data_IF_595667725324
#
_entry.id   IF_595667725324
#
_cell.length_a   1.000
_cell.length_b   1.000
_cell.length_c   1.000
_cell.angle_alpha   90.00
_cell.angle_beta   90.00
_cell.angle_gamma   90.00
#
_symmetry.space_group_name_H-M   'P 1'
#
loop_
_entity.id
_entity.type
_entity.pdbx_description
1 polymer ?
#
# COMPACT_ATOMS: atom_id res chain seq x y z
N UNK A 1 -31.56 9.42 -2.92
CA UNK A 1 -31.52 10.02 -4.50
C UNK A 1 -30.53 11.07 -4.25
N UNK A 2 -30.63 11.80 -2.87
CA UNK A 2 -29.38 12.80 -2.84
C UNK A 2 -28.24 12.52 -2.67
N UNK A 3 -28.35 11.51 -1.43
CA UNK A 3 -26.66 10.98 -1.23
C UNK A 3 -25.91 10.57 -2.80
N UNK A 4 -26.55 10.09 -3.35
CA UNK A 4 -26.01 9.86 -5.39
C UNK A 4 -25.08 10.56 -5.82
N UNK A 5 -26.14 11.80 -6.26
CA UNK A 5 -26.19 12.90 -6.66
C UNK A 5 -24.65 13.57 -6.25
N UNK A 6 -24.88 13.91 -4.49
CA UNK A 6 -23.74 14.53 -3.88
C UNK A 6 -22.55 13.73 -4.17
N UNK A 7 -22.36 12.66 -3.92
CA UNK A 7 -21.31 11.77 -4.42
C UNK A 7 -21.08 11.65 -5.68
N UNK A 8 -21.47 11.83 -6.78
CA UNK A 8 -20.98 12.23 -7.98
C UNK A 8 -20.72 13.17 -8.38
N UNK A 9 -21.01 14.32 -7.85
CA UNK A 9 -20.33 15.91 -7.84
C UNK A 9 -19.46 15.95 -6.96
N UNK A 10 -19.28 15.28 -5.85
CA UNK A 10 -18.19 15.73 -4.96
C UNK A 10 -16.90 14.59 -5.55
N UNK A 11 -16.90 13.67 -6.57
CA UNK A 11 -16.21 12.74 -7.34
C UNK A 11 -15.63 13.58 -8.16
N UNK A 12 -16.73 14.51 -9.36
CA UNK A 12 -16.00 15.32 -10.07
C UNK A 12 -15.23 16.26 -9.67
N UNK A 13 -15.59 17.24 -8.35
CA UNK A 13 -14.89 17.87 -8.06
C UNK A 13 -13.27 17.83 -7.67
N UNK A 14 -13.53 16.11 -7.02
CA UNK A 14 -12.20 15.75 -6.62
C UNK A 14 -11.48 15.75 -7.79
N UNK A 15 -11.97 15.20 -8.65
CA UNK A 15 -10.84 14.47 -10.04
C UNK A 15 -10.46 15.52 -10.99
N UNK A 16 -11.27 16.74 -10.28
CA UNK A 16 -10.93 18.33 -11.14
C UNK A 16 -10.08 19.32 -10.96
N UNK A 17 -10.47 18.96 -9.15
CA UNK A 17 -9.35 19.48 -8.92
C UNK A 17 -7.80 19.33 -8.16
N UNK A 18 -8.18 17.87 -8.38
CA UNK A 18 -6.48 16.78 -8.47
C UNK A 18 -5.61 16.88 -10.13
N UNK A 19 -6.59 17.22 -11.33
CA UNK A 19 -5.87 17.32 -12.37
C UNK A 19 -5.51 18.51 -12.35
N UNK A 20 -5.94 19.70 -11.51
CA UNK A 20 -5.35 21.08 -11.71
C UNK A 20 -4.08 21.11 -10.92
N UNK A 21 -4.36 20.63 -9.63
CA UNK A 21 -3.10 20.82 -8.89
C UNK A 21 -1.94 20.04 -9.34
N UNK A 22 -2.40 18.52 -9.54
CA UNK A 22 -1.28 18.16 -10.24
C UNK A 22 -0.46 18.31 -11.07
N UNK A 23 0.69 18.54 -11.52
CA UNK A 23 1.80 18.80 -12.56
C UNK A 23 1.79 17.48 -13.09
N UNK A 24 0.89 16.82 -13.90
CA UNK A 24 1.20 15.74 -14.92
C UNK A 24 2.15 16.31 -15.74
N UNK A 25 3.31 15.75 -15.33
CA UNK A 25 4.60 15.67 -16.11
C UNK A 25 4.13 14.18 -17.33
N UNK A 26 4.26 14.66 -18.31
CA UNK A 26 4.12 13.28 -19.74
C UNK A 26 5.47 11.77 -18.80
N UNK A 27 5.08 11.78 -17.81
CA UNK A 27 6.29 10.66 -18.07
C UNK A 27 5.66 9.38 -18.24
N UNK A 28 6.17 8.53 -18.61
CA UNK A 28 5.79 6.91 -19.32
C UNK A 28 6.12 6.31 -18.18
N UNK A 29 4.55 5.64 -17.82
CA UNK A 29 4.91 4.70 -16.13
C UNK A 29 4.49 3.60 -17.08
N UNK A 30 5.00 2.17 -16.63
CA UNK A 30 4.79 0.76 -16.41
C UNK A 30 3.94 0.12 -15.07
N UNK A 31 2.85 -0.56 -15.89
CA UNK A 31 2.21 -1.16 -14.74
C UNK A 31 2.77 -2.46 -14.36
N UNK A 32 2.35 -2.82 -13.19
CA UNK A 32 2.93 -3.76 -12.50
C UNK A 32 2.12 -4.93 -11.56
N UNK A 33 1.60 -5.90 -11.94
CA UNK A 33 0.87 -6.85 -11.09
C UNK A 33 -0.92 -6.96 -11.41
N UNK A 34 -1.97 -7.43 -11.18
CA UNK A 34 -2.84 -7.83 -11.17
C UNK A 34 -3.97 -6.72 -11.72
N UNK A 35 -5.05 -6.24 -12.35
CA UNK A 35 -5.57 -5.54 -12.63
C UNK A 35 -6.83 -4.68 -10.97
N UNK A 36 -6.07 -5.39 -10.22
CA UNK A 36 -6.82 -5.32 -8.57
C UNK A 36 -5.62 -4.71 -7.73
N UNK A 37 -4.44 -5.16 -7.76
CA UNK A 37 -3.23 -5.01 -6.68
C UNK A 37 -2.36 -4.19 -7.57
N UNK A 38 -2.36 -3.89 -8.78
CA UNK A 38 -1.26 -3.56 -9.77
C UNK A 38 -1.07 -2.06 -9.68
N UNK A 39 -0.14 -1.63 -9.68
CA UNK A 39 0.55 -0.27 -9.58
C UNK A 39 1.62 0.25 -10.76
N UNK A 40 1.18 1.50 -11.02
CA UNK A 40 1.92 2.48 -12.37
C UNK A 40 3.21 2.81 -11.69
N UNK A 41 4.34 2.27 -12.20
CA UNK A 41 6.11 2.60 -11.32
C UNK A 41 6.62 3.36 -12.74
N UNK A 42 6.98 4.66 -12.59
CA UNK A 42 8.08 5.25 -13.44
C UNK A 42 9.63 4.17 -13.08
N UNK A 43 9.90 3.86 -14.42
CA UNK A 43 11.12 2.99 -14.32
C UNK A 43 12.91 3.88 -14.47
N UNK A 44 13.25 3.50 -13.02
CA UNK A 44 14.47 4.03 -12.99
C UNK A 44 15.49 3.14 -13.11
N UNK A 45 17.04 3.35 -13.20
CA UNK A 45 18.04 2.50 -13.00
C UNK A 45 18.10 1.86 -11.75
N UNK A 46 18.20 3.60 -10.58
CA UNK A 46 17.77 3.09 -9.23
C UNK A 46 17.09 1.80 -8.79
N UNK A 47 16.27 1.76 -9.66
CA UNK A 47 15.08 0.94 -9.12
C UNK A 47 15.56 -1.05 -9.19
N UNK A 48 16.71 -1.44 -10.08
CA UNK A 48 17.15 -2.18 -10.47
C UNK A 48 17.95 -2.97 -9.51
N UNK A 49 18.49 -4.13 -8.52
CA UNK A 49 19.13 -4.88 -7.80
C UNK A 49 19.10 -4.08 -6.90
N UNK A 50 17.76 -3.09 -6.29
CA UNK A 50 17.56 -2.58 -5.12
C UNK A 50 16.41 -3.49 -4.14
N UNK A 51 16.39 -2.63 -3.35
CA UNK A 51 15.11 -2.88 -1.90
C UNK A 51 14.24 -1.95 -1.83
N UNK A 52 12.91 -2.22 -2.39
CA UNK A 52 12.08 -1.78 -2.28
C UNK A 52 10.87 -1.57 -0.93
N UNK A 53 9.92 -1.07 -0.15
CA UNK A 53 8.96 -1.51 0.94
C UNK A 53 7.83 -1.22 -0.03
N UNK A 54 6.69 -2.31 0.21
CA UNK A 54 5.40 -2.60 0.20
C UNK A 54 4.56 -2.69 1.58
N UNK A 55 3.42 -2.02 1.69
CA UNK A 55 2.64 -1.51 2.38
C UNK A 55 1.46 -1.97 2.68
N UNK A 56 0.56 -2.95 3.08
CA UNK A 56 -0.29 -3.59 2.38
C UNK A 56 -0.38 -4.71 1.39
N UNK A 57 -0.27 -5.39 1.75
CA UNK A 57 -0.41 -7.06 1.29
C UNK A 57 -1.37 -7.91 0.99
N UNK A 58 -2.16 -7.85 1.72
CA UNK A 58 -3.66 -8.12 1.23
C UNK A 58 -3.55 -9.99 1.08
N UNK A 59 -4.38 -10.34 0.14
CA UNK A 59 -4.18 -11.37 -0.61
C UNK A 59 -3.83 -11.19 -2.05
N UNK A 60 -3.48 -10.36 -2.20
CA UNK A 60 -2.97 -9.95 -3.19
C UNK A 60 -1.54 -9.59 -3.82
N UNK A 61 -0.10 -10.37 -4.00
CA UNK A 61 1.41 -9.43 -4.10
C UNK A 61 1.58 -9.48 -5.82
N UNK A 62 0.46 -9.34 -6.39
CA UNK A 62 1.41 -9.51 -7.97
C UNK A 62 2.28 -8.43 -8.24
N UNK A 63 1.67 -7.23 -7.53
CA UNK A 63 2.86 -6.21 -7.52
C UNK A 63 4.08 -6.40 -7.22
N UNK A 64 4.75 -6.60 -6.48
CA UNK A 64 5.37 -7.09 -5.46
C UNK A 64 6.31 -8.34 -6.18
N UNK A 65 5.45 -9.41 -6.89
CA UNK A 65 6.24 -10.94 -7.58
C UNK A 65 7.01 -9.91 -8.83
N UNK A 66 5.90 -9.39 -9.56
CA UNK A 66 6.43 -8.90 -10.99
C UNK A 66 7.59 -8.00 -10.80
N UNK A 67 7.65 -7.10 -10.26
CA UNK A 67 8.94 -6.08 -9.38
C UNK A 67 10.17 -6.99 -9.29
N UNK A 68 9.88 -8.14 -8.53
CA UNK A 68 11.22 -9.07 -8.05
C UNK A 68 11.49 -9.56 -9.72
N UNK A 69 10.92 -10.32 -10.32
CA UNK A 69 10.65 -10.96 -12.00
C UNK A 69 11.16 -10.00 -12.78
N UNK A 70 11.11 -8.37 -12.57
CA UNK A 70 11.76 -7.65 -13.29
C UNK A 70 12.86 -7.04 -13.67
N UNK A 71 12.52 -6.63 -12.15
CA UNK A 71 14.21 -5.82 -11.66
C UNK A 71 15.46 -6.86 -11.01
N UNK A 72 15.17 -7.57 -10.64
CA UNK A 72 15.69 -8.28 -9.65
C UNK A 72 16.30 -7.71 -8.31
N UNK A 73 15.22 -7.08 -7.93
CA UNK A 73 14.83 -6.24 -6.48
C UNK A 73 14.36 -7.25 -5.60
N UNK A 74 14.45 -6.79 -3.82
CA UNK A 74 14.20 -7.43 -2.79
C UNK A 74 13.01 -6.71 -2.72
N UNK A 75 11.66 -7.14 -2.03
CA UNK A 75 11.12 -6.48 -1.50
C UNK A 75 10.73 -7.15 -0.04
N UNK A 76 10.28 -5.94 1.06
CA UNK A 76 10.35 -5.74 2.68
C UNK A 76 8.33 -5.29 2.12
N UNK A 77 8.10 -6.55 2.40
CA UNK A 77 6.07 -5.88 2.71
C UNK A 77 6.05 -5.57 3.96
N UNK A 78 4.93 -5.25 4.39
CA UNK A 78 4.67 -4.92 5.42
C UNK A 78 2.75 -4.93 5.39
N UNK A 79 2.69 -6.13 6.59
CA UNK A 79 1.38 -6.19 6.76
C UNK A 79 0.89 -6.78 8.60
N UNK A 80 0.55 -6.79 8.80
CA UNK A 80 0.43 -7.03 10.15
C UNK A 80 -1.03 -8.35 10.35
N UNK A 81 -1.96 -8.10 9.47
CA UNK A 81 -2.70 -8.67 9.28
C UNK A 81 -2.96 -10.25 9.22
N UNK A 82 -3.85 -11.22 10.07
CA UNK A 82 -3.59 -12.85 10.37
C UNK A 82 -3.84 -13.22 8.92
N UNK A 83 -4.98 -12.57 7.81
CA UNK A 83 -5.25 -13.05 6.37
C UNK A 83 -3.66 -13.17 5.47
N UNK A 84 -3.50 -11.53 5.99
CA UNK A 84 -2.21 -11.71 4.74
C UNK A 84 -1.15 -12.17 5.42
N UNK A 85 -0.70 -12.56 6.23
CA UNK A 85 0.62 -13.62 6.84
C UNK A 85 0.50 -14.64 6.38
N UNK A 86 -1.31 -15.29 6.61
CA UNK A 86 -1.25 -16.70 5.84
C UNK A 86 -1.19 -16.83 4.94
N UNK A 87 -1.58 -15.81 3.52
CA UNK A 87 -1.49 -15.57 2.78
C UNK A 87 -0.07 -15.79 1.83
N UNK A 88 0.73 -14.87 2.55
CA UNK A 88 2.24 -14.91 2.44
C UNK A 88 3.11 -16.31 2.63
N UNK A 89 2.61 -16.68 3.93
CA UNK A 89 3.19 -18.05 3.70
C UNK A 89 3.05 -19.33 2.71
N UNK A 90 2.05 -19.14 2.38
CA UNK A 90 1.57 -19.71 1.30
C UNK A 90 2.22 -19.69 0.09
N UNK A 91 2.69 -18.46 -0.43
CA UNK A 91 3.22 -17.64 -1.25
C UNK A 91 4.89 -18.34 -0.80
N UNK A 92 5.49 -18.50 -0.20
CA UNK A 92 6.79 -18.82 0.80
C UNK A 92 6.56 -20.37 0.36
N UNK A 93 5.48 -20.86 0.46
CA UNK A 93 5.76 -22.56 0.25
C UNK A 93 5.73 -22.99 -1.20
N UNK A 94 5.38 -22.13 -1.74
CA UNK A 94 5.34 -22.53 -3.45
C UNK A 94 6.22 -21.68 -4.32
N UNK A 95 7.52 -20.87 -3.63
CA UNK A 95 8.50 -20.46 -4.51
C UNK A 95 9.36 -21.70 -4.87
N UNK A 96 9.80 -21.24 -6.25
CA UNK A 96 10.27 -22.07 -7.53
C UNK A 96 9.16 -22.33 -8.08
N UNK A 97 7.57 -22.88 -8.22
CA UNK A 97 6.65 -22.39 -8.93
C UNK A 97 6.46 -22.04 -10.24
N UNK A 98 6.48 -22.30 -10.98
CA UNK A 98 5.82 -21.44 -12.15
C UNK A 98 4.51 -20.90 -12.57
N UNK A 99 4.05 -19.96 -13.07
CA UNK A 99 2.79 -19.42 -13.22
C UNK A 99 2.19 -20.19 -13.90
N UNK A 100 0.73 -20.99 -13.96
CA UNK A 100 -0.09 -21.80 -14.82
C UNK A 100 -1.28 -21.23 -14.89
N UNK A 101 -1.86 -20.01 -14.63
CA UNK A 101 -3.15 -19.35 -14.53
C UNK A 101 -2.87 -17.65 -14.66
N UNK A 102 -3.86 -17.09 -15.44
CA UNK A 102 -3.78 -15.53 -15.38
C UNK A 102 -4.31 -15.08 -13.87
N UNK A 103 -4.39 -13.64 -13.75
CA UNK A 103 -4.53 -13.14 -12.59
C UNK A 103 -6.17 -13.22 -12.17
N UNK A 104 -6.48 -13.27 -11.30
CA UNK A 104 -8.49 -13.08 -11.04
C UNK A 104 -8.22 -11.24 -11.24
N UNK A 105 -9.35 -11.33 -11.38
CA UNK A 105 -10.08 -9.45 -11.62
C UNK A 105 -10.63 -9.54 -9.98
N UNK A 106 -10.99 -10.18 -8.70
CA UNK A 106 -10.68 -9.85 -7.57
C UNK A 106 -9.41 -9.66 -6.93
N UNK A 107 -9.86 -9.37 -5.20
CA UNK A 107 -8.43 -8.86 -4.60
C UNK A 107 -8.31 -10.40 -4.00
N UNK A 108 -8.53 -11.49 -4.40
CA UNK A 108 -7.37 -12.92 -4.16
C UNK A 108 -7.57 -13.52 -5.70
N UNK A 109 -5.89 -13.62 -5.17
CA UNK A 109 -5.04 -14.47 -6.61
C UNK A 109 -4.66 -15.85 -5.35
N UNK A 110 -4.67 -16.69 -6.93
CA UNK A 110 -4.51 -18.09 -6.49
C UNK A 110 -3.02 -18.24 -6.88
N UNK A 111 -2.21 -19.21 -5.71
CA UNK A 111 -1.22 -19.02 -5.50
C UNK A 111 -0.19 -19.35 -6.98
N UNK A 112 -0.79 -20.23 -8.03
CA UNK A 112 -0.60 -20.22 -9.23
C UNK A 112 -0.33 -19.87 -10.62
N UNK A 113 -1.24 -18.35 -10.06
CA UNK A 113 -1.18 -17.29 -10.96
C UNK A 113 -0.21 -16.17 -10.95
N UNK A 114 0.91 -16.56 -10.18
CA UNK A 114 2.40 -16.08 -9.67
C UNK A 114 3.40 -16.85 -10.49
N UNK A 115 4.42 -16.17 -10.90
CA UNK A 115 5.88 -16.64 -11.17
C UNK A 115 6.35 -16.94 -10.34
N UNK A 116 6.60 -17.84 -9.64
CA UNK A 116 8.19 -17.38 -8.25
C UNK A 116 8.79 -18.38 -8.84
N UNK A 117 9.33 -18.86 -9.95
CA UNK A 117 10.22 -19.78 -10.17
C UNK A 117 11.63 -19.51 -10.59
N UNK A 118 12.39 -18.02 -10.02
CA UNK A 118 12.88 -17.74 -10.16
C UNK A 118 13.15 -16.49 -8.78
N UNK A 119 12.27 -16.61 -7.92
CA UNK A 119 11.95 -15.91 -6.39
C UNK A 119 12.75 -16.57 -5.49
N UNK A 120 13.86 -16.35 -4.75
CA UNK A 120 14.08 -16.91 -3.97
C UNK A 120 13.90 -16.37 -2.51
N UNK A 121 13.77 -17.03 -1.31
CA UNK A 121 13.30 -16.77 0.33
C UNK A 121 14.08 -15.16 0.71
N UNK A 122 15.03 -15.32 0.36
CA UNK A 122 15.47 -14.03 0.62
C UNK A 122 15.30 -12.24 -0.29
N UNK A 123 14.71 -12.81 -1.42
CA UNK A 123 14.07 -11.58 -2.31
C UNK A 123 12.40 -11.31 -1.72
N UNK A 124 12.10 -11.77 -1.32
CA UNK A 124 10.64 -11.16 -0.46
C UNK A 124 10.59 -11.37 1.20
N UNK A 125 10.64 -10.23 2.02
CA UNK A 125 10.30 -10.77 3.25
C UNK A 125 9.28 -10.01 3.62
N UNK A 126 8.29 -10.94 5.13
CA UNK A 126 7.14 -10.16 5.43
C UNK A 126 7.72 -9.56 6.59
N UNK A 127 7.33 -8.11 7.34
CA UNK A 127 7.05 -7.62 8.60
C UNK A 127 5.91 -7.62 8.93
N UNK A 128 5.84 -8.45 9.52
CA UNK A 128 3.94 -8.53 10.56
C UNK A 128 3.80 -6.84 11.51
N UNK A 129 4.27 -6.10 10.99
CA UNK A 129 3.97 -4.80 11.80
C UNK A 129 3.10 -4.00 10.87
N UNK A 130 1.98 -2.97 11.47
CA UNK A 130 1.59 -1.78 10.58
C UNK A 130 2.71 -1.08 10.43
N UNK A 131 2.65 -0.44 9.47
CA UNK A 131 3.33 1.10 9.35
C UNK A 131 2.61 1.91 9.42
N UNK A 132 3.37 3.54 10.54
CA UNK A 132 2.40 4.13 11.49
C UNK A 132 3.75 4.99 11.76
N UNK A 133 2.96 6.11 12.26
CA UNK A 133 3.87 7.66 12.65
C UNK A 133 4.87 7.23 13.86
N UNK A 134 5.03 6.49 14.40
CA UNK A 134 5.61 5.64 15.74
C UNK A 134 5.87 4.20 15.67
N UNK A 135 6.65 3.91 16.46
CA UNK A 135 6.43 2.57 16.67
C UNK A 135 5.99 2.16 17.98
N UNK A 136 5.19 1.16 18.00
CA UNK A 136 4.29 1.20 19.51
C UNK A 136 3.63 -0.85 19.07
N UNK A 137 3.68 -0.70 20.70
CA UNK A 137 3.44 -2.58 20.62
C UNK A 137 1.71 -2.54 20.40
N UNK A 138 0.64 -1.50 20.65
CA UNK A 138 -0.72 -2.23 20.35
C UNK A 138 -1.47 -1.06 19.87
N UNK A 139 -1.68 -1.23 18.24
CA UNK A 139 -2.05 -0.45 17.52
C UNK A 139 -3.51 -1.08 17.07
N UNK A 140 -4.98 -0.97 17.38
CA UNK A 140 -5.68 -1.14 16.72
C UNK A 140 -6.48 -1.03 15.27
N UNK A 141 -6.41 -2.44 14.75
CA UNK A 141 -7.20 -2.30 13.32
C UNK A 141 -8.54 -2.84 13.29
N UNK A 142 -9.23 -2.34 12.79
CA UNK A 142 -10.96 -1.94 12.52
C UNK A 142 -11.16 -3.02 11.56
N UNK A 143 -12.15 -4.16 11.96
CA UNK A 143 -12.40 -4.72 10.89
C UNK A 143 -13.66 -4.14 10.10
N UNK A 144 -13.91 -4.22 8.66
CA UNK A 144 -14.46 -3.73 7.83
C UNK A 144 -16.32 -4.40 8.12
N UNK A 145 -17.12 -3.57 8.11
CA UNK A 145 -18.54 -3.97 8.03
C UNK A 145 -19.11 -5.12 7.94
N UNK A 146 -18.58 -5.30 6.28
CA UNK A 146 -18.38 -6.68 5.62
C UNK A 146 -17.42 -7.21 6.00
N UNK A 147 -17.70 -8.44 6.62
CA UNK A 147 -16.30 -9.16 7.26
C UNK A 147 -15.96 -10.24 5.71
N UNK A 148 -16.19 -9.84 4.80
CA UNK A 148 -15.71 -10.28 3.36
C UNK A 148 -14.79 -9.68 2.65
N UNK A 149 -14.29 -8.69 2.95
CA UNK A 149 -13.81 -7.65 3.15
C UNK A 149 -12.34 -8.01 4.12
N UNK A 150 -11.03 -8.04 3.01
CA UNK A 150 -9.46 -8.07 3.52
C UNK A 150 -8.88 -6.76 4.17
N UNK A 151 -9.13 -5.81 4.30
CA UNK A 151 -8.84 -4.60 4.69
C UNK A 151 -9.16 -4.15 5.82
N UNK A 152 -8.37 -4.21 6.90
CA UNK A 152 -8.46 -3.81 8.06
C UNK A 152 -7.91 -2.23 8.50
N UNK A 153 -8.59 -1.69 8.56
CA UNK A 153 -8.44 -0.01 9.04
C UNK A 153 -7.79 0.29 10.26
N UNK A 154 -7.14 1.46 10.32
CA UNK A 154 -6.59 2.00 11.07
C UNK A 154 -7.67 3.11 12.24
N UNK A 155 -8.62 3.30 10.71
CA UNK A 155 -9.52 4.47 11.37
C UNK A 155 -10.83 3.80 10.98
N UNK A 156 -11.89 3.95 12.20
CA UNK A 156 -12.93 2.89 12.39
C UNK A 156 -14.14 3.98 11.05
N UNK A 157 -13.49 4.44 10.29
CA UNK A 157 -14.32 5.44 9.40
C UNK A 157 -15.53 4.73 8.76
N UNK A 158 -15.01 3.21 7.93
CA UNK A 158 -15.93 2.56 7.62
C UNK A 158 -17.10 1.95 7.97
N UNK A 159 -17.07 1.89 9.27
CA UNK A 159 -18.19 1.19 10.35
C UNK A 159 -18.92 2.97 11.16
N UNK A 160 -18.26 4.47 10.75
CA UNK A 160 -19.29 5.14 11.09
C UNK A 160 -18.73 5.23 12.54
N UNK A 161 -17.53 5.16 12.60
CA UNK A 161 -17.11 5.34 14.34
C UNK A 161 -18.12 4.74 15.54
N UNK A 162 -18.44 3.65 14.93
CA UNK A 162 -19.08 2.37 16.74
C UNK A 162 -18.05 1.76 16.88
N UNK A 163 -18.58 2.40 18.49
CA UNK A 163 -17.91 1.95 19.52
C UNK A 163 -17.54 0.01 19.91
N UNK A 164 -18.84 -0.64 19.16
CA UNK A 164 -18.74 -1.81 19.31
C UNK A 164 -17.72 -2.43 18.13
N UNK A 165 -17.09 -1.81 17.23
CA UNK A 165 -16.51 -2.32 16.71
C UNK A 165 -15.63 -3.25 16.57
N UNK A 166 -15.66 -4.23 15.95
CA UNK A 166 -14.10 -5.73 16.13
C UNK A 166 -13.31 -5.05 15.85
N UNK A 167 -12.02 -5.38 16.33
CA UNK A 167 -10.17 -5.14 16.09
C UNK A 167 -9.81 -5.87 16.49
N UNK A 168 -8.52 -6.31 15.49
CA UNK A 168 -7.97 -6.63 16.26
C UNK A 168 -6.25 -5.49 16.62
N UNK A 169 -5.39 -6.22 17.65
CA UNK A 169 -4.06 -5.47 18.50
C UNK A 169 -3.24 -5.88 17.26
N UNK A 170 -2.53 -5.12 16.94
CA UNK A 170 -1.01 -5.41 15.87
C UNK A 170 0.17 -4.59 16.75
N UNK A 171 1.00 -5.02 16.53
CA UNK A 171 2.59 -4.42 16.26
C UNK A 171 2.55 -3.09 15.10
N UNK A 172 3.14 -2.19 15.61
CA UNK A 172 2.89 -0.81 14.62
C UNK A 172 4.59 -0.76 14.48
N UNK A 173 5.53 -0.15 13.55
CA UNK A 173 6.64 0.20 13.02
C UNK A 173 6.65 1.31 12.37
N UNK A 174 7.54 2.14 12.94
CA UNK A 174 7.73 3.57 11.81
C UNK A 174 8.26 3.37 10.69
N UNK A 175 8.41 4.69 10.00
CA UNK A 175 9.36 4.43 8.59
C UNK A 175 10.58 4.22 9.04
N UNK A 176 11.18 5.04 9.95
CA UNK A 176 12.80 5.51 10.69
C UNK A 176 12.91 4.13 11.30
N UNK A 177 12.26 3.41 11.95
CA UNK A 177 12.60 2.30 12.51
C UNK A 177 12.73 1.34 11.62
N UNK A 178 11.96 0.66 10.15
CA UNK A 178 11.91 -0.09 9.89
C UNK A 178 12.73 0.05 8.61
N UNK A 179 13.32 1.45 8.03
CA UNK A 179 14.78 1.56 7.52
C UNK A 179 15.98 1.10 8.63
N UNK A 180 16.17 1.46 9.76
CA UNK A 180 16.84 1.27 10.86
C UNK A 180 17.48 -0.82 10.50
N UNK A 181 16.06 -1.20 10.80
CA UNK A 181 15.87 -2.71 11.00
C UNK A 181 16.76 -3.37 9.60
N UNK A 182 16.40 -2.75 8.56
CA UNK A 182 16.88 -3.27 7.26
C UNK A 182 18.38 -2.72 6.64
N UNK A 183 19.06 -2.16 7.57
CA UNK A 183 20.04 -1.15 7.03
C UNK A 183 19.97 -0.41 5.94
N UNK A 184 18.80 0.19 5.54
CA UNK A 184 18.26 1.15 4.41
C UNK A 184 18.92 2.43 4.62
N UNK A 185 19.85 2.42 3.53
CA UNK A 185 20.37 4.01 3.32
C UNK A 185 19.93 5.09 2.24
N UNK A 186 19.18 3.94 1.20
CA UNK A 186 18.23 4.38 0.43
C UNK A 186 17.06 3.67 -0.04
N UNK A 187 15.93 4.89 -0.65
CA UNK A 187 14.90 3.59 -1.15
C UNK A 187 14.48 4.43 -1.86
N UNK A 188 14.49 3.31 -3.09
CA UNK A 188 13.71 3.94 -4.82
C UNK A 188 12.65 3.64 -4.40
N UNK A 189 12.06 3.22 -4.14
CA UNK A 189 10.29 3.14 -3.99
C UNK A 189 9.78 2.44 -2.56
N UNK A 190 8.47 3.20 -2.21
CA UNK A 190 7.79 2.88 -0.88
C UNK A 190 6.32 2.74 -1.61
N UNK A 191 5.28 1.73 -1.53
CA UNK A 191 3.79 1.32 -1.98
C UNK A 191 3.33 1.59 -0.71
N UNK A 192 2.16 2.17 -0.15
CA UNK A 192 1.44 2.46 0.88
C UNK A 192 -0.40 2.51 0.54
N UNK A 193 -0.79 1.12 0.74
CA UNK A 193 -2.27 0.58 0.49
C UNK A 193 -2.60 0.34 2.09
N UNK A 194 -2.75 1.45 2.75
CA UNK A 194 -2.97 0.73 4.27
C UNK A 194 -3.90 1.34 5.19
N UNK A 195 -5.00 1.60 4.44
CA UNK A 195 -6.41 1.83 4.84
C UNK A 195 -6.51 2.62 5.75
N UNK A 196 -6.30 4.36 5.77
CA UNK A 196 -6.15 5.18 6.25
C UNK A 196 -5.60 5.77 7.46
N UNK A 197 -3.81 5.19 7.11
CA UNK A 197 -3.11 5.40 7.67
C UNK A 197 -1.87 6.49 6.84
N UNK A 198 -2.55 6.67 5.62
CA UNK A 198 -1.30 7.17 4.71
C UNK A 198 -0.81 8.58 4.94
N UNK A 199 -1.82 9.73 5.08
CA UNK A 199 -1.81 10.87 5.87
C UNK A 199 -0.37 10.77 6.61
N UNK A 200 -0.18 10.22 7.79
CA UNK A 200 0.22 10.23 8.91
C UNK A 200 1.54 9.55 8.68
N UNK A 201 1.57 8.45 7.58
CA UNK A 201 3.15 7.82 7.53
C UNK A 201 3.97 8.46 6.24
N UNK A 202 3.09 9.27 4.97
CA UNK A 202 3.57 10.44 4.96
C UNK A 202 4.12 11.81 5.46
N UNK A 203 3.69 12.36 6.32
CA UNK A 203 4.33 13.32 7.26
C UNK A 203 5.51 12.94 8.20
N UNK A 204 5.54 11.91 8.69
CA UNK A 204 6.58 10.46 8.83
C UNK A 204 7.55 11.05 8.04
N UNK A 205 7.55 10.50 6.75
CA UNK A 205 8.29 9.79 6.03
C UNK A 205 9.21 11.51 5.39
N UNK A 206 8.31 12.37 5.06
CA UNK A 206 8.66 13.61 4.54
C UNK A 206 9.88 14.41 5.49
N UNK A 207 9.58 14.27 7.03
CA UNK A 207 10.17 14.41 8.33
C UNK A 207 11.73 13.41 8.02
N UNK A 208 12.05 12.91 7.40
CA UNK A 208 13.12 11.93 7.26
C UNK A 208 13.67 12.52 6.65
N UNK A 209 15.00 11.53 6.93
CA UNK A 209 16.56 12.22 6.22
C UNK A 209 16.71 11.47 5.14
N UNK A 210 15.89 9.83 4.83
CA UNK A 210 16.06 9.10 3.86
C UNK A 210 14.76 9.03 3.09
N UNK A 211 14.61 9.88 2.25
CA UNK A 211 13.50 10.07 0.84
C UNK A 211 13.51 9.40 0.21
N UNK A 212 12.26 8.49 -0.35
CA UNK A 212 11.76 7.57 -1.26
C UNK A 212 11.76 8.07 -2.62
N UNK A 213 12.65 7.85 -4.12
CA UNK A 213 12.54 8.64 -4.87
C UNK A 213 11.32 8.26 -5.75
N UNK A 214 9.84 6.88 -5.32
CA UNK A 214 8.68 7.02 -5.80
C UNK A 214 7.98 6.61 -4.73
N UNK A 215 7.25 7.52 -4.13
CA UNK A 215 5.84 7.09 -3.84
C UNK A 215 4.94 6.64 -4.39
N UNK A 216 4.50 5.49 -4.21
CA UNK A 216 2.95 4.57 -4.49
C UNK A 216 1.90 5.07 -3.66
N UNK A 217 0.45 5.37 -3.93
CA UNK A 217 -0.29 5.84 -2.25
C UNK A 217 -1.68 5.43 -3.00
N UNK A 218 -2.29 5.18 -1.92
CA UNK A 218 -3.66 5.12 -2.46
C UNK A 218 -4.21 5.41 -0.80
N UNK A 219 -5.65 6.60 -1.17
CA UNK A 219 -5.91 7.67 -0.55
C UNK A 219 -7.07 6.67 -0.10
N UNK A 220 -7.43 6.39 0.80
CA UNK A 220 -8.67 5.66 1.18
C UNK A 220 -9.80 6.29 1.63
N UNK A 221 -9.30 7.58 2.69
CA UNK A 221 -10.13 8.58 3.48
C UNK A 221 -10.39 9.32 2.56
N UNK A 222 -10.20 9.87 1.21
CA UNK A 222 -10.72 10.52 0.14
C UNK A 222 -12.14 9.81 -0.35
N UNK A 223 -12.28 8.93 -0.11
CA UNK A 223 -13.57 8.25 -0.15
C UNK A 223 -14.73 7.81 0.94
N UNK A 224 -14.55 9.04 1.71
CA UNK A 224 -15.83 9.48 3.09
C UNK A 224 -16.57 10.37 2.40
N UNK A 225 -16.12 11.23 1.65
CA UNK A 225 -16.37 12.41 0.28
C UNK A 225 -16.80 13.46 1.72
N UNK A 226 -15.44 14.12 2.71
CA UNK A 226 -15.40 15.02 2.98
C UNK A 226 -14.60 15.99 2.88
N UNK A 227 -14.91 17.23 2.53
CA UNK A 227 -14.24 18.22 1.92
C UNK A 227 -12.86 18.74 3.11
N UNK A 228 -13.11 18.18 4.54
CA UNK A 228 -11.75 18.22 5.44
C UNK A 228 -10.57 17.63 4.92
N UNK A 229 -11.25 16.26 4.56
CA UNK A 229 -10.35 15.25 4.07
C UNK A 229 -9.53 15.93 2.75
N UNK A 230 -10.53 16.46 1.70
CA UNK A 230 -9.41 16.91 0.55
C UNK A 230 -8.65 18.47 0.65
N UNK A 231 -9.33 19.08 1.99
CA UNK A 231 -8.00 19.84 2.49
C UNK A 231 -6.97 19.47 2.63
N UNK A 232 -6.92 18.75 3.67
CA UNK A 232 -5.70 18.01 4.31
C UNK A 232 -4.85 17.36 3.11
N UNK A 233 -5.05 16.67 2.13
CA UNK A 233 -4.57 15.82 1.36
C UNK A 233 -4.36 17.10 0.29
N UNK A 234 -4.72 18.02 0.44
CA UNK A 234 -4.08 19.44 -0.34
C UNK A 234 -2.87 19.82 -0.17
N UNK A 235 -2.84 20.03 1.65
CA UNK A 235 -1.69 20.57 2.44
C UNK A 235 -0.49 19.41 1.98
N UNK A 236 -1.35 18.32 2.27
CA UNK A 236 0.09 17.46 1.93
C UNK A 236 0.83 17.37 0.87
N UNK A 237 0.16 17.42 -0.19
CA UNK A 237 0.36 17.33 -2.01
C UNK A 237 1.69 18.55 -1.89
N UNK A 238 0.90 19.56 -1.59
CA UNK A 238 2.39 20.70 -1.42
C UNK A 238 3.55 20.55 -0.13
N UNK A 239 3.60 19.90 0.19
CA UNK A 239 4.70 19.55 1.10
C UNK A 239 5.50 18.31 0.26
N UNK A 240 4.63 17.44 -0.63
CA UNK A 240 5.90 17.04 -1.04
C UNK A 240 6.15 17.37 -2.51
N UNK A 241 5.68 18.15 -3.30
CA UNK A 241 6.33 19.20 -3.90
C UNK A 241 7.34 19.87 -4.12
N UNK A 242 7.31 20.78 -2.53
CA UNK A 242 8.42 21.26 -2.65
C UNK A 242 9.10 20.63 -1.78
#
# INVERSE_FOLDING_TARGET
>A
MVTKIYRFLYRKIITKFFDILMSRENIKLKFFGSSYGGWHVFETEGIKNSTIISCGVGEDISFDIEMINQYKLNVICVDPTPRSIEYFNKIIKNLGSKKEQNYSLDGYQKINSYDLSGIKNNDITLVKYAIWNKTEEELKLYYPENKSNVSLSLSNFSNNYREDTDFVKVNAISYDDLLKKFNLTKLPLIKLDIEGAEYDVLISIIKNNILPDQILVEFDELYTYEFSQLLKYFKLHKKLIN
#
